data_IF_085843477220
#
_entry.id   IF_085843477220
#
_cell.length_a   1.000
_cell.length_b   1.000
_cell.length_c   1.000
_cell.angle_alpha   90.00
_cell.angle_beta   90.00
_cell.angle_gamma   90.00
#
_symmetry.space_group_name_H-M   'P 1'
#
loop_
_entity.id
_entity.type
_entity.pdbx_description
1 polymer ?
#
# COMPACT_ATOMS: atom_id res chain seq x y z
N UNK A 1 -23.37 28.18 -25.98
CA UNK A 1 -23.89 27.09 -25.42
C UNK A 1 -22.73 26.59 -24.85
N UNK A 2 -22.49 26.56 -22.89
CA UNK A 2 -21.79 26.24 -22.50
C UNK A 2 -21.38 24.72 -22.33
N UNK A 3 -19.83 24.50 -22.99
CA UNK A 3 -19.86 23.36 -22.77
C UNK A 3 -19.11 21.86 -21.28
N UNK A 4 -20.50 21.63 -21.17
CA UNK A 4 -19.83 20.89 -20.29
C UNK A 4 -19.18 19.73 -20.10
N UNK A 5 -17.76 20.30 -19.88
CA UNK A 5 -16.42 19.56 -19.44
C UNK A 5 -17.07 18.19 -17.94
N UNK A 6 -17.80 17.11 -18.59
CA UNK A 6 -17.66 15.99 -18.11
C UNK A 6 -16.46 15.38 -16.99
N UNK A 7 -15.90 16.29 -16.17
CA UNK A 7 -14.87 15.75 -14.93
C UNK A 7 -15.29 14.22 -14.92
N UNK A 8 -14.86 13.35 -15.40
CA UNK A 8 -15.21 11.81 -15.27
C UNK A 8 -13.82 11.69 -13.90
N UNK A 9 -15.13 11.61 -12.47
CA UNK A 9 -14.39 11.29 -11.49
C UNK A 9 -13.92 9.85 -12.10
N UNK A 10 -12.50 9.51 -12.01
CA UNK A 10 -12.32 8.19 -12.01
C UNK A 10 -12.88 7.14 -10.95
N UNK A 11 -13.71 6.65 -11.33
CA UNK A 11 -14.17 5.34 -10.53
C UNK A 11 -13.52 4.26 -10.45
N UNK A 12 -12.73 4.01 -9.45
CA UNK A 12 -11.57 3.37 -9.03
C UNK A 12 -12.22 1.78 -9.04
N UNK A 13 -12.09 0.98 -9.62
CA UNK A 13 -13.03 -0.29 -10.48
C UNK A 13 -12.39 -1.48 -9.54
N UNK A 14 -11.06 -1.09 -9.69
CA UNK A 14 -9.83 -2.21 -9.69
C UNK A 14 -9.26 -2.21 -8.28
N UNK A 15 -8.83 -3.23 -7.64
CA UNK A 15 -7.67 -3.50 -6.70
C UNK A 15 -6.39 -2.72 -6.96
N UNK A 16 -5.96 -1.82 -6.24
CA UNK A 16 -4.66 -0.93 -6.93
C UNK A 16 -4.09 -0.66 -5.04
N UNK A 17 -2.72 -1.39 -5.41
CA UNK A 17 -1.53 -1.08 -4.78
C UNK A 17 -0.99 0.38 -4.91
N UNK A 18 -1.24 1.69 -3.96
CA UNK A 18 0.16 2.87 -4.50
C UNK A 18 1.34 2.85 -3.56
N UNK A 19 1.97 3.50 -4.23
CA UNK A 19 3.38 3.68 -3.87
C UNK A 19 3.22 4.61 -2.39
N UNK A 20 4.05 4.04 -1.74
CA UNK A 20 4.11 4.47 -0.55
C UNK A 20 4.74 6.14 -0.34
N UNK A 21 4.23 6.73 0.34
CA UNK A 21 4.46 8.26 0.64
C UNK A 21 4.91 8.72 1.98
N UNK A 22 5.87 9.18 2.48
CA UNK A 22 6.96 9.80 1.73
C UNK A 22 7.69 8.42 1.13
N UNK A 23 8.76 8.13 -0.10
CA UNK A 23 9.49 7.65 -0.38
C UNK A 23 11.06 8.38 -1.32
N UNK A 24 12.12 7.97 -0.72
CA UNK A 24 12.52 7.44 0.59
C UNK A 24 11.82 7.87 2.24
N UNK A 25 12.29 6.99 2.67
CA UNK A 25 11.17 7.44 3.74
C UNK A 25 12.12 7.48 5.73
N UNK A 26 11.54 8.18 6.75
CA UNK A 26 12.47 8.68 7.72
C UNK A 26 11.37 8.49 9.35
N UNK A 27 11.56 7.55 10.34
CA UNK A 27 11.07 6.00 9.64
C UNK A 27 9.60 6.00 9.51
N UNK A 28 8.79 6.63 9.72
CA UNK A 28 7.62 6.82 8.70
C UNK A 28 6.95 6.30 7.65
N UNK A 29 6.23 6.10 6.92
CA UNK A 29 5.83 6.18 5.75
C UNK A 29 4.30 5.63 5.47
N UNK A 30 3.38 5.90 4.91
CA UNK A 30 1.81 5.30 4.55
C UNK A 30 2.28 4.90 3.46
N UNK A 31 1.18 3.56 3.73
CA UNK A 31 1.19 2.64 2.68
C UNK A 31 -0.55 2.27 2.09
N UNK A 32 -1.21 3.07 0.88
CA UNK A 32 -2.29 3.40 0.57
C UNK A 32 -2.65 1.94 -0.41
N UNK A 33 -4.12 1.81 -0.34
CA UNK A 33 -4.63 0.67 -1.70
C UNK A 33 -5.87 0.72 -1.68
N UNK A 34 -6.36 0.59 -2.44
CA UNK A 34 -7.74 0.67 -2.87
C UNK A 34 -8.38 -0.65 -2.97
N UNK A 35 -9.45 -0.72 -2.50
CA UNK A 35 -10.47 -2.33 -2.42
C UNK A 35 -11.45 -1.85 -3.47
N UNK A 36 -12.26 -2.41 -4.47
CA UNK A 36 -13.42 -2.12 -5.12
C UNK A 36 -14.31 -3.04 -4.10
N UNK A 37 -13.98 -3.85 -3.70
CA UNK A 37 -15.08 -4.63 -3.11
C UNK A 37 -14.72 -5.08 -1.34
N UNK A 38 -14.93 -5.38 -0.38
CA UNK A 38 -14.85 -5.53 0.64
C UNK A 38 -13.80 -6.99 0.48
N UNK A 39 -13.46 -7.66 1.44
CA UNK A 39 -11.98 -8.50 1.27
C UNK A 39 -11.12 -8.70 2.53
N UNK A 40 -10.77 -9.56 2.82
CA UNK A 40 -9.42 -10.14 3.65
C UNK A 40 -8.46 -9.64 3.04
N UNK A 41 -7.35 -9.02 3.65
CA UNK A 41 -5.87 -8.18 3.10
C UNK A 41 -4.98 -8.52 4.15
N UNK A 42 -4.16 -8.91 3.35
CA UNK A 42 -2.91 -8.83 4.13
C UNK A 42 -1.81 -8.23 3.07
N UNK A 43 -1.10 -7.42 4.46
CA UNK A 43 -0.36 -6.24 3.89
C UNK A 43 1.15 -6.76 4.71
N UNK A 44 2.14 -6.95 3.96
CA UNK A 44 3.45 -7.13 4.95
C UNK A 44 4.62 -6.53 4.50
N UNK A 45 5.62 -6.77 5.45
CA UNK A 45 6.73 -5.87 4.83
C UNK A 45 7.98 -7.11 4.73
N UNK A 46 8.78 -6.90 3.26
CA UNK A 46 9.83 -7.76 3.75
C UNK A 46 11.10 -7.22 3.54
N UNK A 47 12.13 -8.24 3.65
CA UNK A 47 13.53 -7.25 3.30
C UNK A 47 14.08 -8.03 2.01
N UNK A 48 14.85 -7.34 1.25
CA UNK A 48 15.26 -7.73 0.03
C UNK A 48 16.02 -9.49 -0.23
N UNK A 49 16.21 -10.27 0.75
CA UNK A 49 16.07 -11.55 1.17
C UNK A 49 14.84 -12.16 0.89
N UNK A 50 13.43 -11.88 1.22
CA UNK A 50 12.51 -12.34 1.40
C UNK A 50 12.00 -12.95 3.11
N UNK A 51 12.88 -12.33 3.63
CA UNK A 51 12.31 -12.26 5.42
C UNK A 51 11.22 -11.42 5.45
N UNK A 52 10.05 -11.78 5.99
CA UNK A 52 9.13 -11.19 6.62
C UNK A 52 9.35 -10.70 7.89
N UNK A 53 9.81 -9.11 8.01
CA UNK A 53 9.97 -8.15 8.75
C UNK A 53 8.75 -7.51 9.57
N UNK A 54 7.43 -7.33 9.01
CA UNK A 54 6.36 -6.81 9.97
C UNK A 54 4.88 -7.31 9.22
N UNK A 55 3.90 -7.52 9.98
CA UNK A 55 2.82 -7.59 9.21
C UNK A 55 2.36 -6.31 9.60
N UNK A 56 1.36 -5.38 8.48
CA UNK A 56 0.53 -4.44 8.80
C UNK A 56 -0.77 -4.25 9.12
N UNK A 57 -1.07 -5.17 8.11
CA UNK A 57 -2.55 -5.89 8.02
C UNK A 57 -3.06 -7.03 7.90
N UNK A 58 -4.09 -8.10 8.46
CA UNK A 58 -3.70 -8.97 8.45
C UNK A 58 -5.34 -9.33 8.59
N UNK A 59 -6.54 -8.97 8.23
CA UNK A 59 -7.68 -8.61 8.48
C UNK A 59 -9.26 -8.60 7.46
N UNK A 60 -10.08 -8.18 7.54
CA UNK A 60 -11.17 -7.97 6.45
C UNK A 60 -11.04 -6.17 6.67
N UNK A 61 -11.39 -5.54 5.37
CA UNK A 61 -11.62 -4.64 5.09
C UNK A 61 -13.03 -4.10 4.15
N UNK A 62 -13.34 -3.25 4.25
CA UNK A 62 -14.38 -2.98 3.48
C UNK A 62 -14.00 -2.49 2.20
N UNK A 63 -14.92 -2.10 1.52
CA UNK A 63 -14.59 -1.86 -0.02
C UNK A 63 -14.47 -0.08 0.05
N UNK A 64 -13.07 0.49 -0.61
CA UNK A 64 -12.87 1.64 0.05
C UNK A 64 -11.21 1.77 -0.62
N UNK A 65 -10.74 3.44 -0.04
CA UNK A 65 -9.67 3.35 -0.08
C UNK A 65 -9.03 3.56 1.83
N UNK A 66 -7.84 2.58 2.03
CA UNK A 66 -7.10 2.34 2.97
C UNK A 66 -5.58 2.97 3.10
N UNK A 67 -5.59 3.12 3.87
CA UNK A 67 -4.00 3.89 4.23
C UNK A 67 -3.76 3.07 6.27
N UNK A 68 -2.18 2.80 6.01
CA UNK A 68 -1.70 2.45 6.59
C UNK A 68 -0.42 2.73 7.18
N UNK A 69 -0.05 3.15 8.36
CA UNK A 69 1.45 3.69 8.63
C UNK A 69 2.26 2.49 8.76
N UNK A 70 3.20 2.41 7.92
CA UNK A 70 4.69 1.60 8.54
C UNK A 70 5.51 2.43 9.45
N UNK A 71 5.83 2.14 10.55
CA UNK A 71 7.27 2.67 11.67
C UNK A 71 8.14 1.80 11.27
N UNK A 72 9.32 2.17 10.62
CA UNK A 72 10.29 1.29 10.51
C UNK A 72 11.64 1.45 11.29
N UNK A 73 11.30 2.31 12.96
CA UNK A 73 12.34 2.48 13.83
C UNK A 73 13.20 2.05 13.90
N UNK A 74 12.76 0.58 14.13
CA UNK A 74 13.82 -0.77 14.77
C UNK A 74 14.44 -1.60 13.25
N UNK A 75 14.33 -0.70 12.18
CA UNK A 75 15.37 -1.49 10.82
C UNK A 75 15.75 -0.85 10.62
N UNK A 76 17.01 -1.21 10.05
CA UNK A 76 18.38 -0.78 9.61
C UNK A 76 17.97 0.08 7.99
N UNK A 77 18.66 1.49 8.32
CA UNK A 77 18.43 1.79 6.57
C UNK A 77 18.77 1.04 5.52
N UNK A 78 17.71 0.96 4.55
CA UNK A 78 17.98 -0.34 3.17
C UNK A 78 16.85 -0.01 2.26
N UNK A 79 16.76 -1.06 1.60
CA UNK A 79 15.70 -1.26 0.30
C UNK A 79 14.85 -2.44 1.41
N UNK A 80 13.77 -2.20 1.22
CA UNK A 80 12.26 -3.20 1.29
C UNK A 80 11.42 -3.27 0.31
N UNK A 81 10.64 -4.76 0.86
CA UNK A 81 9.23 -4.85 0.04
C UNK A 81 8.34 -4.74 0.86
N UNK A 82 7.30 -3.98 0.01
CA UNK A 82 5.72 -4.31 1.02
C UNK A 82 4.98 -5.32 -0.20
N UNK A 83 4.15 -5.96 0.35
CA UNK A 83 3.30 -7.12 -0.51
C UNK A 83 2.19 -6.85 0.21
N UNK A 84 0.66 -6.64 -0.84
CA UNK A 84 -0.57 -7.02 -0.54
C UNK A 84 -1.05 -7.85 -1.45
N UNK A 85 -1.82 -8.93 -0.03
CA UNK A 85 -2.68 -9.89 -0.73
C UNK A 85 -3.51 -10.07 -0.50
N UNK A 86 -4.40 -10.25 -1.59
CA UNK A 86 -6.49 -10.88 -1.20
C UNK A 86 -6.67 -11.55 -1.90
N UNK A 87 -7.55 -12.61 -1.70
CA UNK A 87 -8.19 -14.06 -2.72
C UNK A 87 -7.78 -13.45 -4.07
N UNK A 88 -8.15 -12.36 -4.82
CA UNK A 88 -8.15 -11.98 -5.97
C UNK A 88 -7.13 -11.05 -6.54
N UNK A 89 -6.65 -10.58 -5.86
CA UNK A 89 -5.22 -9.46 -6.02
C UNK A 89 -3.97 -9.49 -5.14
N UNK A 90 -2.76 -9.50 -5.60
CA UNK A 90 -1.40 -9.68 -5.42
C UNK A 90 -0.54 -8.95 -6.10
N UNK A 91 -0.21 -7.70 -5.21
CA UNK A 91 0.84 -6.96 -5.77
C UNK A 91 2.12 -6.31 -4.57
N UNK A 92 3.10 -6.06 -5.29
CA UNK A 92 4.66 -5.44 -4.11
C UNK A 92 5.18 -4.14 -5.22
N UNK A 93 5.52 -3.91 -4.25
CA UNK A 93 6.04 -2.55 -4.37
C UNK A 93 7.36 -2.23 -3.76
N UNK A 94 8.21 -1.89 -3.92
CA UNK A 94 9.94 -1.08 -3.28
C UNK A 94 9.44 0.03 -2.38
N UNK A 95 10.21 0.20 -1.56
CA UNK A 95 10.31 1.14 -0.96
C UNK A 95 11.52 1.63 -0.27
N UNK A 96 11.95 2.47 0.39
CA UNK A 96 13.55 3.00 0.74
C UNK A 96 13.79 3.88 2.00
N UNK A 97 13.73 2.71 3.24
CA UNK A 97 14.46 3.19 4.22
C UNK A 97 15.45 4.33 4.46
N UNK A 98 15.23 5.40 4.79
CA UNK A 98 16.68 6.61 5.05
C UNK A 98 16.22 6.96 6.62
N UNK A 99 17.59 6.71 7.81
CA UNK A 99 17.99 7.80 8.78
C UNK A 99 19.13 7.95 8.92
#
# INVERSE_FOLDING_TARGET
MTGLNSVSNPVLTDFQLYDNFPNPFNPQTAISFYLPRGTHVKLRVYDIIGNEVASLTDDFKPAGLHSVIFNASHLPSGAYLYKIETDAFSDSRKMLLIK
#
